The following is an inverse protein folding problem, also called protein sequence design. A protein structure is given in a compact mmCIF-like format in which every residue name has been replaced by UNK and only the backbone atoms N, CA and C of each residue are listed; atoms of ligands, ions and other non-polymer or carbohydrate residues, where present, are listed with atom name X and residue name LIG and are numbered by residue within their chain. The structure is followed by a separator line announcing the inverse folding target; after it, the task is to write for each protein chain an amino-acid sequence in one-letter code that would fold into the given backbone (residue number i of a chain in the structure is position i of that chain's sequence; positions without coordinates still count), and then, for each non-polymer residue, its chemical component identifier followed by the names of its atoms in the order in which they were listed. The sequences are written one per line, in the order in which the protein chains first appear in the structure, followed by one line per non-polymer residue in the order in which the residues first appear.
data_IF_964538269612
#
_entry.id   IF_964538269612
#
_cell.length_a   1.000
_cell.length_b   1.000
_cell.length_c   1.000
_cell.angle_alpha   90.00
_cell.angle_beta   90.00
_cell.angle_gamma   90.00
#
_symmetry.space_group_name_H-M   'P 1'
#
loop_
_entity.id
_entity.type
_entity.pdbx_description
1 polymer ?
#
# COMPACT_ATOMS: atom_id res chain seq x y z
N UNK A 1 48.70 20.98 -37.31
CA UNK A 1 49.91 21.27 -36.65
C UNK A 1 48.88 20.88 -34.98
N UNK A 2 49.13 20.04 -34.35
CA UNK A 2 48.72 19.64 -33.32
C UNK A 2 47.20 19.67 -32.79
N UNK A 3 47.12 18.07 -32.76
CA UNK A 3 45.80 17.43 -31.26
C UNK A 3 46.52 18.09 -29.96
N UNK A 4 44.93 18.47 -29.01
CA UNK A 4 45.57 17.90 -27.52
C UNK A 4 44.43 17.20 -26.94
N UNK A 5 44.41 16.79 -26.73
CA UNK A 5 43.57 15.59 -25.36
C UNK A 5 44.22 16.01 -23.95
N UNK A 6 43.73 16.59 -23.13
CA UNK A 6 43.72 16.29 -21.53
C UNK A 6 42.55 17.32 -20.87
N UNK A 7 42.00 16.08 -20.07
CA UNK A 7 42.39 15.69 -18.36
C UNK A 7 42.33 16.43 -17.18
N UNK A 8 41.67 16.07 -16.57
CA UNK A 8 40.91 16.06 -15.59
C UNK A 8 42.47 17.53 -14.36
N UNK A 9 41.15 18.06 -13.71
CA UNK A 9 41.77 18.25 -12.22
C UNK A 9 40.42 19.30 -11.02
N UNK A 10 40.33 18.97 -10.22
CA UNK A 10 39.73 19.37 -8.95
C UNK A 10 40.86 20.22 -8.37
N UNK A 11 40.07 20.93 -8.10
CA UNK A 11 40.24 21.89 -5.79
C UNK A 11 39.11 22.58 -6.34
N UNK A 12 38.33 22.81 -5.46
CA UNK A 12 38.13 23.11 -4.52
C UNK A 12 38.77 24.59 -3.74
N UNK A 13 37.78 25.63 -3.02
CA UNK A 13 36.90 25.75 -2.17
C UNK A 13 36.32 26.52 -1.47
N UNK A 14 35.18 27.09 -0.73
CA UNK A 14 35.29 28.32 0.34
C UNK A 14 33.75 28.54 -0.66
N UNK A 15 32.22 28.66 0.07
CA UNK A 15 31.62 28.73 0.91
C UNK A 15 30.46 27.94 0.93
N UNK A 16 29.74 27.11 2.16
CA UNK A 16 29.30 27.48 2.90
C UNK A 16 29.47 26.12 3.59
N UNK A 17 30.06 26.47 5.29
CA UNK A 17 30.21 24.81 6.39
C UNK A 17 29.31 25.87 7.36
N UNK A 18 28.77 25.35 8.06
CA UNK A 18 28.09 25.34 9.31
C UNK A 18 26.42 24.83 9.01
N UNK A 19 26.14 23.54 9.87
CA UNK A 19 25.27 22.92 10.15
C UNK A 19 25.00 21.05 8.79
N UNK A 20 25.40 20.20 8.91
CA UNK A 20 25.24 19.18 9.10
C UNK A 20 26.30 18.26 9.45
N UNK A 21 26.78 17.21 10.73
CA UNK A 21 27.99 16.42 11.11
C UNK A 21 27.14 15.36 11.06
N UNK A 22 25.77 14.98 10.89
CA UNK A 22 25.33 13.46 11.05
C UNK A 22 24.28 13.22 9.44
N UNK A 23 25.13 11.98 9.02
CA UNK A 23 24.26 11.52 7.76
C UNK A 23 25.08 11.61 6.46
N UNK A 24 26.64 10.86 6.18
CA UNK A 24 26.74 10.87 5.03
C UNK A 24 26.34 9.01 5.04
N UNK A 25 25.15 8.64 4.32
CA UNK A 25 24.76 7.11 3.79
C UNK A 25 25.47 7.28 2.26
N UNK A 26 26.48 6.80 1.68
CA UNK A 26 26.67 6.67 0.39
C UNK A 26 25.57 5.25 -0.32
N UNK A 27 25.22 6.30 -1.27
CA UNK A 27 24.09 5.83 -2.22
C UNK A 27 24.49 4.32 -2.39
N UNK A 28 23.22 3.75 -2.67
CA UNK A 28 23.48 1.94 -2.47
C UNK A 28 23.86 1.45 -4.17
N UNK A 29 24.73 0.52 -4.24
CA UNK A 29 25.24 -0.01 -5.32
C UNK A 29 24.51 -0.87 -5.83
N UNK A 30 24.38 -1.02 -7.17
CA UNK A 30 23.25 -2.34 -7.47
C UNK A 30 24.00 -3.72 -7.14
N UNK A 31 23.84 -4.10 -5.86
CA UNK A 31 24.13 -5.51 -5.59
C UNK A 31 22.96 -5.59 -4.75
N UNK A 32 21.94 -6.59 -4.86
CA UNK A 32 21.18 -7.64 -4.08
C UNK A 32 19.71 -6.28 -3.55
N UNK A 33 18.57 -6.04 -4.07
CA UNK A 33 17.16 -5.83 -2.82
C UNK A 33 16.85 -6.59 -2.57
N UNK A 34 17.32 -7.93 -1.66
CA UNK A 34 17.39 -9.31 -1.12
C UNK A 34 17.47 -9.21 0.38
N UNK A 35 18.52 -8.13 0.83
CA UNK A 35 18.53 -8.22 2.21
C UNK A 35 18.71 -7.21 2.61
N UNK A 36 17.90 -6.85 3.34
CA UNK A 36 17.64 -5.87 4.21
C UNK A 36 17.65 -5.86 6.22
N UNK A 37 18.50 -7.15 6.01
CA UNK A 37 18.53 -7.50 7.90
C UNK A 37 19.85 -7.78 7.92
N UNK A 38 21.00 -6.96 7.44
CA UNK A 38 22.22 -6.26 7.43
C UNK A 38 22.01 -4.73 7.53
N UNK A 39 21.03 -4.04 7.78
CA UNK A 39 20.85 -2.88 8.25
C UNK A 39 20.54 -2.40 8.85
N UNK A 40 20.23 -3.59 9.93
CA UNK A 40 19.59 -2.81 11.56
C UNK A 40 20.99 -3.41 12.53
N UNK A 41 20.69 -2.63 13.42
CA UNK A 41 21.66 -2.47 14.72
C UNK A 41 21.67 -3.61 15.71
N UNK A 42 22.35 -4.00 16.16
CA UNK A 42 22.55 -5.54 16.68
C UNK A 42 21.75 -5.27 17.93
N UNK A 43 21.39 -4.15 18.56
CA UNK A 43 20.51 -4.17 19.38
C UNK A 43 18.70 -4.55 19.58
N UNK A 44 18.68 -3.57 17.97
CA UNK A 44 17.34 -3.95 17.36
C UNK A 44 17.13 -5.09 16.79
N UNK A 45 17.82 -6.29 16.41
CA UNK A 45 17.99 -7.56 15.96
C UNK A 45 17.20 -8.33 17.23
N UNK A 46 18.27 -8.37 18.61
CA UNK A 46 17.73 -8.71 19.51
C UNK A 46 16.01 -8.89 20.03
N UNK A 47 15.73 -7.35 20.37
CA UNK A 47 14.12 -6.29 20.27
C UNK A 47 13.13 -7.16 18.94
N UNK A 48 13.66 -7.14 17.90
CA UNK A 48 12.82 -8.00 16.92
C UNK A 48 12.55 -9.41 17.08
N UNK A 49 13.84 -9.94 17.60
CA UNK A 49 13.57 -11.80 17.48
C UNK A 49 12.91 -12.18 18.63
N UNK A 50 12.74 -10.93 19.34
CA UNK A 50 12.30 -11.42 20.91
C UNK A 50 10.53 -11.49 20.69
N UNK A 51 9.98 -10.32 19.47
CA UNK A 51 8.71 -10.11 19.26
C UNK A 51 8.11 -11.39 18.05
N UNK A 52 9.50 -12.00 17.84
CA UNK A 52 8.89 -12.67 16.43
C UNK A 52 8.27 -14.75 16.88
N UNK A 53 9.24 -14.93 18.10
CA UNK A 53 9.34 -15.75 19.07
C UNK A 53 7.72 -15.43 19.36
N UNK A 54 6.91 -15.00 19.84
CA UNK A 54 5.90 -14.51 20.03
C UNK A 54 4.71 -15.50 19.44
N UNK A 55 4.54 -16.96 19.60
CA UNK A 55 3.28 -17.40 19.07
C UNK A 55 2.04 -16.94 19.83
N UNK A 56 1.59 -15.71 19.92
CA UNK A 56 0.78 -15.18 20.75
C UNK A 56 -0.36 -14.85 19.42
N UNK A 57 -1.49 -15.00 19.82
CA UNK A 57 -2.60 -14.70 18.36
C UNK A 57 -3.10 -13.09 18.37
N UNK A 58 -2.63 -12.71 17.15
CA UNK A 58 -3.22 -11.23 16.80
C UNK A 58 -3.88 -10.62 17.74
N UNK A 59 -5.10 -11.19 17.85
CA UNK A 59 -5.94 -10.75 19.11
C UNK A 59 -5.44 -10.64 20.41
N UNK A 60 -4.57 -11.24 20.73
CA UNK A 60 -4.25 -10.99 22.14
C UNK A 60 -3.42 -9.41 22.00
N UNK A 61 -2.73 -9.51 21.27
CA UNK A 61 -1.47 -8.49 21.61
C UNK A 61 -2.32 -6.75 21.06
N UNK A 62 -3.67 -6.77 20.54
CA UNK A 62 -4.77 -5.96 20.68
C UNK A 62 -4.72 -4.92 21.75
N UNK A 63 -4.57 -5.61 22.69
CA UNK A 63 -4.65 -4.79 23.91
C UNK A 63 -3.46 -4.37 25.11
N UNK A 64 -2.20 -4.66 24.14
CA UNK A 64 -1.27 -4.00 24.76
C UNK A 64 -0.02 -3.16 23.76
N UNK A 65 -0.79 -3.23 22.77
CA UNK A 65 0.03 -2.38 21.66
C UNK A 65 -0.44 -0.53 22.06
N UNK A 66 -0.73 -0.09 23.61
CA UNK A 66 -0.56 0.96 23.61
C UNK A 66 0.36 1.69 24.25
N UNK A 67 1.23 1.50 24.12
CA UNK A 67 2.45 2.45 24.15
C UNK A 67 3.53 3.14 23.11
N UNK A 68 1.93 4.52 22.92
CA UNK A 68 2.44 5.03 21.58
C UNK A 68 3.88 6.16 21.72
N UNK A 69 4.47 6.28 22.74
CA UNK A 69 5.78 6.63 22.80
C UNK A 69 6.98 6.77 21.74
N UNK A 70 7.03 5.12 21.90
CA UNK A 70 8.55 4.82 20.61
C UNK A 70 8.04 4.20 19.43
N UNK A 71 6.59 4.29 18.81
CA UNK A 71 6.14 4.31 17.82
C UNK A 71 6.08 5.65 17.05
N UNK A 72 5.72 7.02 17.94
CA UNK A 72 6.09 8.37 17.93
C UNK A 72 7.24 8.86 17.05
N UNK A 73 8.15 8.30 18.34
CA UNK A 73 9.85 8.44 17.38
C UNK A 73 10.12 8.03 16.57
N UNK A 74 9.47 6.23 15.78
CA UNK A 74 9.85 5.80 14.56
C UNK A 74 9.30 6.85 13.45
N UNK A 75 7.41 7.46 13.61
CA UNK A 75 7.20 8.00 12.86
C UNK A 75 8.03 9.63 12.89
N UNK A 76 8.77 9.75 13.17
CA UNK A 76 9.41 11.07 13.35
C UNK A 76 10.58 10.68 12.73
N UNK A 77 10.98 9.82 12.85
CA UNK A 77 12.31 10.02 12.20
C UNK A 77 12.58 9.61 10.63
N UNK A 78 12.00 8.94 10.02
CA UNK A 78 11.87 7.93 9.00
C UNK A 78 10.69 9.03 7.89
N UNK A 79 10.37 10.25 8.53
CA UNK A 79 9.48 11.04 6.99
C UNK A 79 8.36 10.46 6.63
N UNK A 80 7.76 9.44 6.88
CA UNK A 80 6.86 8.60 6.43
C UNK A 80 5.74 9.73 6.00
N UNK A 81 5.33 9.78 4.94
CA UNK A 81 4.03 10.62 4.22
C UNK A 81 3.03 9.47 4.84
N UNK A 82 2.05 10.29 5.17
CA UNK A 82 0.41 9.72 5.99
C UNK A 82 -0.10 8.79 5.25
N UNK A 83 -0.02 8.48 3.44
CA UNK A 83 -0.48 7.92 2.46
C UNK A 83 0.06 6.70 2.78
N UNK A 84 1.49 6.69 3.24
CA UNK A 84 2.29 5.59 3.20
C UNK A 84 2.75 5.10 4.88
N UNK A 85 1.78 5.16 5.71
CA UNK A 85 1.48 4.83 7.21
C UNK A 85 1.19 3.24 7.37
N UNK A 86 1.94 2.31 7.56
CA UNK A 86 1.66 1.10 7.65
C UNK A 86 0.52 0.86 8.99
N UNK A 87 0.23 1.90 9.23
CA UNK A 87 -0.60 1.70 10.81
C UNK A 87 -1.33 2.97 10.58
N UNK A 88 -2.11 3.05 9.58
CA UNK A 88 -3.36 3.99 9.04
C UNK A 88 -4.63 3.19 10.08
N UNK A 89 -4.73 4.18 11.55
CA UNK A 89 -5.72 3.45 12.01
C UNK A 89 -7.06 2.91 11.57
N UNK A 90 -7.67 3.97 10.30
CA UNK A 90 -8.71 3.45 9.32
C UNK A 90 -8.75 2.06 8.79
N UNK A 91 -7.65 1.86 8.45
CA UNK A 91 -7.18 0.89 7.65
C UNK A 91 -7.06 -0.84 8.12
N UNK A 92 -6.48 -0.38 9.61
CA UNK A 92 -5.87 -1.77 10.48
C UNK A 92 -7.39 -2.11 11.26
N UNK A 93 -8.57 -0.90 11.21
CA UNK A 93 -10.05 -1.28 11.95
C UNK A 93 -10.66 -2.09 10.91
N UNK A 94 -10.48 -1.92 9.28
CA UNK A 94 -11.17 -2.62 8.27
C UNK A 94 -10.76 -3.97 8.24
N UNK A 95 -9.78 -4.98 9.22
CA UNK A 95 -9.45 -6.18 9.03
C UNK A 95 -10.67 -7.09 10.48
N UNK A 96 -11.19 -6.68 10.81
CA UNK A 96 -11.88 -6.85 11.64
C UNK A 96 -13.66 -6.89 11.01
N UNK A 97 -13.81 -8.10 11.13
CA UNK A 97 -15.18 -8.67 9.96
C UNK A 97 -16.27 -7.49 10.68
N UNK A 98 -16.76 -7.48 11.52
CA UNK A 98 -17.70 -6.62 12.45
C UNK A 98 -17.85 -4.90 11.40
N UNK A 99 -16.22 -4.58 11.87
CA UNK A 99 -16.28 -3.15 11.46
C UNK A 99 -16.64 -3.25 9.78
N UNK A 100 -16.20 -4.21 8.75
CA UNK A 100 -17.30 -3.98 7.78
C UNK A 100 -18.39 -4.06 7.71
N UNK A 101 -18.89 -4.97 8.12
CA UNK A 101 -20.27 -5.53 8.19
C UNK A 101 -21.10 -3.96 8.73
N UNK A 102 -20.71 -3.51 9.73
CA UNK A 102 -21.01 -1.93 9.81
C UNK A 102 -21.17 -0.72 8.59
N UNK A 103 -20.58 -1.19 7.39
CA UNK A 103 -20.63 -0.29 6.35
C UNK A 103 -21.75 -0.08 5.53
N UNK A 104 -22.67 -1.77 5.71
CA UNK A 104 -23.72 -1.70 4.42
C UNK A 104 -24.79 -1.37 5.09
N UNK A 105 -24.91 0.04 5.80
CA UNK A 105 -25.44 0.52 5.95
C UNK A 105 -26.98 1.22 5.25
N UNK A 106 -28.13 1.02 4.69
CA UNK A 106 -28.58 1.02 3.30
C UNK A 106 -28.28 0.53 2.28
N UNK A 107 -27.49 -0.64 2.16
CA UNK A 107 -27.24 -1.68 1.76
C UNK A 107 -28.95 -2.27 0.57
N UNK A 108 -28.79 -2.15 -0.02
CA UNK A 108 -30.53 -2.58 -1.28
C UNK A 108 -30.50 -3.97 -1.05
N UNK A 109 -29.60 -5.09 -1.13
CA UNK A 109 -29.58 -6.65 -0.82
C UNK A 109 -29.84 -7.15 0.37
N UNK A 110 -30.73 -7.83 0.52
CA UNK A 110 -30.74 -8.64 1.79
C UNK A 110 -30.49 -10.06 2.08
N UNK A 111 -31.78 -10.63 2.54
CA UNK A 111 -31.63 -12.24 2.86
C UNK A 111 -32.20 -13.50 1.92
N UNK A 112 -32.50 -12.65 0.86
CA UNK A 112 -32.74 -13.68 -0.53
C UNK A 112 -31.55 -13.05 -1.20
N UNK A 113 -30.68 -12.93 -0.93
CA UNK A 113 -29.62 -12.14 -2.37
C UNK A 113 -28.39 -13.11 -1.59
N UNK A 114 -27.56 -13.59 -2.53
CA UNK A 114 -26.03 -14.19 -2.43
C UNK A 114 -25.27 -12.77 -1.84
N UNK A 115 -25.36 -11.76 -2.32
CA UNK A 115 -24.85 -10.79 -2.08
C UNK A 115 -25.13 -9.62 -0.61
N UNK A 116 -25.18 -10.54 0.51
CA UNK A 116 -25.91 -10.19 1.82
C UNK A 116 -24.68 -8.91 2.15
N UNK A 117 -24.88 -8.01 2.92
CA UNK A 117 -23.92 -7.32 4.00
C UNK A 117 -23.08 -8.65 4.35
N UNK A 118 -23.37 -9.75 5.06
CA UNK A 118 -22.40 -11.02 5.77
C UNK A 118 -21.73 -11.00 4.72
N UNK A 119 -22.13 -11.62 3.05
CA UNK A 119 -21.15 -11.94 2.85
C UNK A 119 -19.91 -11.37 1.52
N UNK A 120 -20.88 -10.08 1.96
CA UNK A 120 -20.18 -8.96 1.01
C UNK A 120 -18.66 -8.63 2.01
N UNK A 121 -19.24 -8.27 3.46
CA UNK A 121 -17.99 -8.16 4.42
C UNK A 121 -17.22 -9.38 4.56
N UNK A 122 -17.51 -11.12 4.36
CA UNK A 122 -16.86 -11.95 3.95
C UNK A 122 -15.96 -11.66 3.40
N UNK A 123 -16.31 -11.56 2.28
CA UNK A 123 -15.35 -11.09 1.20
C UNK A 123 -14.24 -9.94 0.85
N UNK A 124 -14.32 -9.19 2.19
CA UNK A 124 -13.44 -8.29 1.91
C UNK A 124 -14.06 -6.61 1.68
N UNK A 125 -15.32 -6.50 1.53
CA UNK A 125 -15.77 -5.41 0.90
C UNK A 125 -16.35 -4.62 2.03
N UNK A 126 -16.19 -2.87 1.87
CA UNK A 126 -16.75 -2.78 2.67
C UNK A 126 -17.77 -1.42 1.33
N UNK A 127 -18.69 -1.03 2.45
CA UNK A 127 -19.98 -0.03 1.02
C UNK A 127 -19.16 1.33 1.43
N UNK A 128 -19.42 1.94 0.12
CA UNK A 128 -18.92 2.79 0.13
C UNK A 128 -20.01 3.79 -0.90
N UNK A 129 -21.53 3.71 -0.86
CA UNK A 129 -21.95 4.50 -1.50
C UNK A 129 -21.63 6.08 -2.10
N UNK A 130 -21.82 6.43 -3.52
CA UNK A 130 -22.26 7.99 -3.63
C UNK A 130 -23.34 7.98 -4.23
N UNK A 131 -23.79 9.46 -4.37
CA UNK A 131 -25.01 10.13 -4.61
C UNK A 131 -25.50 9.25 -5.83
N UNK A 132 -25.00 9.24 -7.30
CA UNK A 132 -25.07 8.63 -8.22
C UNK A 132 -25.41 6.60 -8.36
N UNK A 133 -24.46 5.91 -7.49
CA UNK A 133 -24.45 4.61 -7.11
C UNK A 133 -24.51 4.13 -6.16
N UNK A 134 -25.35 4.23 -5.43
CA UNK A 134 -26.15 3.62 -4.04
C UNK A 134 -25.10 2.32 -3.68
N UNK A 135 -24.74 1.42 -4.41
CA UNK A 135 -24.69 0.01 -3.98
C UNK A 135 -23.06 -0.30 -4.28
N UNK A 136 -21.94 1.16 -4.83
CA UNK A 136 -20.59 0.70 -5.11
C UNK A 136 -20.00 0.19 -3.85
N UNK A 137 -19.18 -0.91 -3.62
CA UNK A 137 -18.32 -1.58 -2.57
C UNK A 137 -17.08 -1.72 -2.92
N UNK A 138 -15.84 -1.44 -2.25
CA UNK A 138 -14.59 -1.16 -2.32
C UNK A 138 -14.25 -2.04 -1.25
N UNK A 139 -13.31 -3.50 -2.31
CA UNK A 139 -12.12 -3.85 -1.01
C UNK A 139 -11.31 -3.20 -0.11
N UNK A 140 -11.28 -3.37 1.17
CA UNK A 140 -10.64 -2.82 2.39
C UNK A 140 -8.78 -2.93 1.74
N UNK A 141 -8.61 -3.53 1.46
CA UNK A 141 -7.56 -4.28 0.95
C UNK A 141 -6.86 -4.01 -0.10
N UNK A 142 -7.31 -4.58 -1.39
CA UNK A 142 -6.94 -3.64 -2.93
C UNK A 142 -7.49 -2.80 -3.35
N UNK A 143 -8.47 -1.90 -2.93
CA UNK A 143 -9.10 -1.23 -3.13
C UNK A 143 -9.69 -1.42 -4.62
N UNK A 144 -10.33 -2.42 -4.89
CA UNK A 144 -11.04 -2.49 -5.93
C UNK A 144 -12.51 -2.24 -6.15
N UNK A 145 -12.71 -1.50 -6.71
CA UNK A 145 -14.62 -0.97 -6.72
C UNK A 145 -14.96 -1.85 -7.61
N UNK A 146 -16.43 -2.46 -6.88
CA UNK A 146 -17.74 -3.07 -7.72
C UNK A 146 -18.84 -2.14 -7.65
N UNK A 147 -19.50 -1.93 -8.74
CA UNK A 147 -20.82 -1.26 -8.39
C UNK A 147 -21.72 -2.27 -9.79
N UNK A 148 -22.95 -2.14 -9.73
CA UNK A 148 -23.87 -2.96 -10.53
C UNK A 148 -23.98 -4.17 -10.04
N UNK A 149 -24.40 -4.64 -8.47
CA UNK A 149 -24.08 -5.88 -7.80
C UNK A 149 -25.65 -6.08 -8.26
N UNK A 150 -25.92 -7.36 -8.49
CA UNK A 150 -26.73 -8.13 -8.75
C UNK A 150 -27.34 -9.34 -7.30
N UNK A 151 -28.41 -9.36 -7.10
CA UNK A 151 -29.07 -10.42 -5.88
C UNK A 151 -28.52 -11.91 -6.11
N UNK A 152 -27.80 -12.66 -7.22
CA UNK A 152 -27.11 -13.45 -7.53
C UNK A 152 -25.64 -13.48 -7.24
N UNK A 153 -25.06 -12.74 -7.38
CA UNK A 153 -23.56 -12.31 -6.95
C UNK A 153 -23.11 -12.91 -6.02
N UNK A 154 -21.69 -13.43 -6.59
CA UNK A 154 -21.38 -14.06 -5.12
C UNK A 154 -20.04 -13.44 -5.07
N UNK A 155 -19.95 -12.29 -3.86
CA UNK A 155 -19.36 -11.41 -3.79
C UNK A 155 -17.26 -12.24 -3.66
N UNK A 156 -17.32 -13.31 -3.25
CA UNK A 156 -16.17 -13.87 -3.23
C UNK A 156 -15.60 -14.09 -4.77
N UNK A 157 -16.69 -14.31 -5.26
CA UNK A 157 -16.37 -14.58 -6.65
C UNK A 157 -16.28 -13.78 -7.44
N UNK A 158 -16.48 -12.92 -7.39
CA UNK A 158 -16.58 -11.03 -8.43
C UNK A 158 -15.20 -10.57 -7.87
N UNK A 159 -14.71 -10.74 -6.40
CA UNK A 159 -13.66 -10.17 -5.87
C UNK A 159 -12.46 -11.26 -6.78
N UNK A 160 -12.28 -12.48 -6.44
CA UNK A 160 -11.42 -13.15 -7.37
C UNK A 160 -11.29 -12.77 -8.96
N UNK A 161 -12.75 -12.76 -9.06
CA UNK A 161 -12.74 -12.39 -11.28
C UNK A 161 -12.18 -10.91 -11.29
N UNK A 162 -12.21 -9.71 -10.46
CA UNK A 162 -11.88 -8.38 -10.04
C UNK A 162 -10.51 -8.37 -10.06
N UNK A 163 -10.09 -9.17 -9.03
CA UNK A 163 -8.57 -8.67 -8.51
C UNK A 163 -8.27 -10.07 -7.82
N UNK A 164 -7.72 -10.88 -9.03
CA UNK A 164 -7.02 -12.37 -8.55
C UNK A 164 -5.41 -11.90 -7.79
N UNK A 165 -5.26 -11.03 -7.57
CA UNK A 165 -3.87 -10.74 -7.28
C UNK A 165 -4.17 -9.97 -5.56
N UNK A 166 -5.41 -9.91 -5.28
CA UNK A 166 -5.66 -9.51 -4.08
C UNK A 166 -4.82 -10.56 -2.87
N UNK A 167 -4.65 -9.99 -1.92
CA UNK A 167 -3.95 -10.76 -1.06
C UNK A 167 -4.90 -11.39 0.21
N UNK A 168 -5.78 -10.64 0.65
CA UNK A 168 -6.79 -11.24 1.59
C UNK A 168 -8.11 -11.77 0.79
N UNK A 169 -8.28 -11.99 -0.22
CA UNK A 169 -9.14 -13.15 -0.43
C UNK A 169 -8.67 -14.59 -0.78
N UNK A 170 -7.44 -14.23 -1.20
CA UNK A 170 -6.35 -15.82 -1.02
C UNK A 170 -6.03 -16.24 0.46
N UNK A 171 -6.23 -15.48 1.28
CA UNK A 171 -6.11 -16.13 2.85
C UNK A 171 -6.75 -17.47 2.61
N UNK A 172 -5.76 -18.42 3.74
CA UNK A 172 -6.43 -19.81 3.58
C UNK A 172 -7.32 -19.89 5.29
N UNK A 173 -6.97 -18.44 6.07
CA UNK A 173 -7.02 -18.45 8.06
C UNK A 173 -7.89 -17.53 7.54
N UNK A 174 -8.25 -17.28 8.72
CA UNK A 174 -9.13 -16.23 8.93
C UNK A 174 -8.26 -15.03 9.74
N UNK A 175 -8.52 -14.03 9.38
CA UNK A 175 -7.16 -12.83 10.44
C UNK A 175 -7.19 -13.07 11.97
N UNK A 176 -8.21 -13.36 12.63
CA UNK A 176 -8.02 -13.44 13.54
C UNK A 176 -7.32 -14.50 14.26
N UNK A 177 -6.96 -15.56 13.30
CA UNK A 177 -6.18 -16.87 13.19
C UNK A 177 -4.59 -16.46 13.00
N UNK A 178 -4.33 -15.44 12.82
CA UNK A 178 -2.91 -15.41 11.83
C UNK A 178 -2.10 -14.42 13.44
N UNK A 179 -0.84 -15.35 12.92
CA UNK A 179 -0.08 -14.87 13.91
C UNK A 179 0.40 -13.41 13.70
N UNK A 180 1.53 -12.96 14.55
CA UNK A 180 1.75 -11.40 14.19
C UNK A 180 2.71 -11.37 13.18
N UNK A 181 3.88 -12.08 12.95
CA UNK A 181 4.26 -12.32 11.71
C UNK A 181 3.48 -12.59 10.42
N UNK A 182 2.59 -13.25 10.82
CA UNK A 182 1.52 -13.54 9.37
C UNK A 182 0.80 -12.45 8.72
N UNK A 183 0.57 -11.80 10.25
CA UNK A 183 0.01 -10.35 9.70
C UNK A 183 0.83 -9.02 9.20
N UNK A 184 2.02 -8.97 9.53
CA UNK A 184 2.85 -8.45 8.93
C UNK A 184 3.57 -8.81 7.77
N UNK A 185 3.39 -9.61 7.00
CA UNK A 185 3.85 -10.25 5.78
C UNK A 185 3.01 -10.00 5.26
N UNK A 186 1.12 -10.25 5.81
CA UNK A 186 -0.01 -9.27 5.01
C UNK A 186 0.15 -8.14 4.94
N UNK A 187 0.16 -6.99 5.46
CA UNK A 187 0.74 -5.86 5.64
C UNK A 187 1.55 -5.36 4.23
N UNK A 188 2.47 -5.71 4.57
CA UNK A 188 3.88 -5.94 3.79
C UNK A 188 3.45 -5.75 2.37
N UNK A 189 2.66 -6.96 1.34
CA UNK A 189 1.68 -7.91 0.59
C UNK A 189 0.96 -6.16 0.12
N UNK A 190 0.05 -5.98 0.92
CA UNK A 190 -0.77 -5.03 0.80
C UNK A 190 -0.11 -3.92 0.54
N UNK A 191 0.89 -3.63 0.86
CA UNK A 191 1.48 -1.79 0.90
C UNK A 191 2.48 -2.15 -1.00
N UNK A 192 2.98 -3.41 -0.92
CA UNK A 192 3.43 -3.35 -2.19
C UNK A 192 2.53 -3.39 -2.89
N UNK A 193 1.29 -4.26 -3.15
CA UNK A 193 0.04 -3.73 -4.03
C UNK A 193 -0.48 -2.46 -4.15
N UNK A 194 -0.34 -1.67 -3.20
CA UNK A 194 -0.95 -0.47 -3.22
C UNK A 194 -0.06 0.45 -4.29
N UNK A 195 1.12 0.44 -3.65
CA UNK A 195 2.64 0.92 -4.17
C UNK A 195 2.69 0.99 -6.02
N UNK A 196 2.12 -0.32 -5.84
CA UNK A 196 2.49 -1.00 -7.68
C UNK A 196 1.34 -0.41 -8.49
N UNK A 197 0.23 -0.77 -7.54
CA UNK A 197 -1.47 0.03 -8.58
C UNK A 197 -1.01 1.04 -8.53
N UNK A 198 -0.81 2.36 -7.46
CA UNK A 198 -1.01 3.41 -8.20
C UNK A 198 0.54 4.12 -8.68
N UNK A 199 1.72 3.72 -9.13
CA UNK A 199 2.95 3.41 -10.44
C UNK A 199 1.89 3.21 -11.44
N UNK A 200 1.11 1.65 -11.29
CA UNK A 200 0.72 1.79 -12.83
C UNK A 200 -0.01 2.72 -13.54
N UNK A 201 -1.02 3.01 -12.86
CA UNK A 201 -1.96 4.33 -13.13
C UNK A 201 -1.29 5.25 -13.67
N UNK A 202 -0.08 5.69 -12.91
CA UNK A 202 0.36 7.14 -12.84
C UNK A 202 1.46 6.64 -14.23
N UNK A 203 1.74 5.48 -14.68
CA UNK A 203 2.58 5.21 -15.93
C UNK A 203 1.20 5.05 -16.93
N UNK A 204 0.34 5.04 -17.14
CA UNK A 204 -0.65 5.25 -17.88
C UNK A 204 -1.32 6.19 -18.24
N UNK A 205 -1.35 7.29 -17.24
CA UNK A 205 -2.53 8.24 -17.26
C UNK A 205 -0.87 9.06 -18.19
N UNK A 206 0.24 8.85 -17.80
CA UNK A 206 1.84 9.60 -18.73
C UNK A 206 1.51 9.62 -20.12
N UNK A 207 1.57 8.04 -20.74
CA UNK A 207 1.52 7.44 -21.65
C UNK A 207 0.28 8.03 -22.37
N UNK A 208 -1.25 8.15 -22.47
CA UNK A 208 -2.05 8.35 -22.50
C UNK A 208 -2.01 10.13 -22.80
N UNK A 209 -1.34 10.94 -21.87
CA UNK A 209 -0.80 12.42 -22.13
C UNK A 209 -0.33 12.61 -23.07
N UNK A 210 1.13 11.76 -22.88
CA UNK A 210 1.81 11.78 -24.20
C UNK A 210 1.85 11.10 -25.25
N UNK A 211 0.62 10.76 -25.77
CA UNK A 211 -0.47 10.27 -27.13
C UNK A 211 -0.87 11.39 -27.52
N UNK A 212 -1.68 12.18 -26.42
CA UNK A 212 -2.31 13.31 -26.73
C UNK A 212 -1.38 14.26 -27.85
N UNK A 213 -0.55 14.18 -26.64
CA UNK A 213 0.46 15.54 -27.47
C UNK A 213 1.10 15.08 -28.07
N UNK A 214 1.50 14.29 -28.17
CA UNK A 214 2.16 14.14 -29.69
C UNK A 214 1.01 14.06 -30.92
N UNK A 215 -0.26 13.68 -30.78
CA UNK A 215 -1.47 13.59 -31.52
C UNK A 215 -1.14 15.62 -32.40
N UNK A 216 -1.23 16.35 -31.14
CA UNK A 216 -1.57 18.03 -31.29
C UNK A 216 -0.22 18.01 -31.90
N UNK A 217 1.06 17.88 -31.50
CA UNK A 217 2.25 18.16 -32.83
C UNK A 217 2.34 18.04 -34.08
N UNK A 218 1.78 16.70 -34.03
CA UNK A 218 1.40 16.43 -35.47
C UNK A 218 0.14 17.15 -36.26
N UNK A 219 -0.79 17.41 -35.42
CA UNK A 219 -1.95 18.40 -36.21
C UNK A 219 -1.70 19.46 -36.51
N UNK A 220 -0.64 20.75 -35.56
CA UNK A 220 -0.22 21.56 -35.47
C UNK A 220 1.00 21.66 -36.51
N UNK A 221 1.66 20.84 -37.20
CA UNK A 221 2.59 20.66 -37.70
C UNK A 221 2.27 20.40 -39.37
N UNK A 222 0.86 19.48 -39.40
CA UNK A 222 0.12 19.50 -41.12
C UNK A 222 -0.83 21.15 -41.00
N UNK A 223 -1.04 22.02 -40.24
CA UNK A 223 -2.05 22.81 -40.77
C UNK A 223 -3.54 22.67 -40.51
N UNK A 224 -3.40 21.68 -40.42
CA UNK A 224 -4.70 21.50 -39.54
C UNK A 224 -5.34 21.94 -38.37
N UNK A 225 -6.17 23.32 -38.58
CA UNK A 225 -6.84 23.67 -37.23
C UNK A 225 -8.31 22.91 -37.02
#
# INVERSE_FOLDING_TARGET
MYMFDIGAAWKREHWVARWCTFCIIPPPTKKNIGDVDGLLHPIRRAELESVRNLKTPFSSVALSVRDTRVWQKVKLFYFIPNTMDPFNEKDIKMYFYENRLKTFEGWPFDEDCMCTPENMAKAGFIHTPSENSPDIAMCFFCRKELEGWEPEDDPEQEHKSHSPSCHFISLKKKVEELTVEEFFKLQKERHKFISNKSCNEAITKFEEAAKLRRADIIKTAMGEE
#
